data_IF_861088591076
#
_entry.id   IF_861088591076
#
_cell.length_a   1.000
_cell.length_b   1.000
_cell.length_c   1.000
_cell.angle_alpha   90.00
_cell.angle_beta   90.00
_cell.angle_gamma   90.00
#
_symmetry.space_group_name_H-M   'P 1'
#
loop_
_entity.id
_entity.type
_entity.pdbx_description
1 polymer ?
#
# COMPACT_ATOMS: atom_id res chain seq x y z
N UNK A 1 -51.69 62.78 -22.57
CA UNK A 1 -52.32 60.82 -22.96
C UNK A 1 -51.40 60.85 -21.63
N UNK A 2 -51.92 60.17 -20.63
CA UNK A 2 -51.19 59.34 -19.42
C UNK A 2 -51.77 57.97 -19.16
N UNK A 3 -50.42 57.47 -19.50
CA UNK A 3 -50.29 55.72 -19.64
C UNK A 3 -50.29 55.63 -17.97
N UNK A 4 -51.28 54.80 -17.62
CA UNK A 4 -51.21 54.18 -16.53
C UNK A 4 -50.99 53.00 -16.26
N UNK A 5 -50.01 52.55 -16.43
CA UNK A 5 -49.44 50.74 -15.28
C UNK A 5 -50.30 50.29 -14.33
N UNK A 6 -51.12 49.09 -15.20
CA UNK A 6 -51.69 48.08 -14.06
C UNK A 6 -50.79 47.77 -12.76
N UNK A 7 -51.06 48.38 -11.73
CA UNK A 7 -50.59 47.79 -10.87
C UNK A 7 -50.94 46.02 -10.57
N UNK A 8 -50.10 45.21 -10.70
CA UNK A 8 -50.12 43.65 -10.87
C UNK A 8 -50.46 43.55 -9.11
N UNK A 9 -51.28 43.44 -9.04
CA UNK A 9 -51.66 43.11 -7.34
C UNK A 9 -50.42 41.69 -6.80
N UNK A 10 -49.81 41.79 -6.38
CA UNK A 10 -48.64 40.76 -5.37
C UNK A 10 -49.82 40.31 -4.86
N UNK A 11 -50.26 38.98 -5.35
CA UNK A 11 -50.53 37.78 -4.55
C UNK A 11 -49.96 37.38 -3.86
N UNK A 12 -50.21 37.30 -1.69
CA UNK A 12 -49.03 37.02 -0.95
C UNK A 12 -49.14 35.58 -0.76
N UNK A 13 -47.81 34.98 -0.90
CA UNK A 13 -48.09 33.70 -0.60
C UNK A 13 -49.21 32.93 0.96
N UNK A 14 -49.87 32.16 0.51
CA UNK A 14 -50.03 31.19 1.96
C UNK A 14 -49.09 30.41 2.31
N UNK A 15 -49.89 30.72 3.66
CA UNK A 15 -48.86 29.71 4.79
C UNK A 15 -48.30 28.52 4.45
N UNK A 16 -49.00 27.26 3.70
CA UNK A 16 -49.78 26.52 3.29
C UNK A 16 -48.57 25.96 1.97
N UNK A 17 -48.68 27.19 1.01
CA UNK A 17 -47.20 27.16 -0.24
C UNK A 17 -45.95 27.39 0.60
N UNK A 18 -45.39 28.50 1.68
CA UNK A 18 -44.48 28.08 2.35
C UNK A 18 -44.28 26.90 2.90
N UNK A 19 -45.07 26.01 3.81
CA UNK A 19 -44.52 24.75 4.29
C UNK A 19 -44.75 23.94 2.88
N UNK A 20 -45.35 23.86 2.04
CA UNK A 20 -45.26 23.33 1.08
C UNK A 20 -43.74 22.75 0.19
N UNK A 21 -43.28 24.36 0.54
CA UNK A 21 -42.31 24.74 -0.44
C UNK A 21 -41.05 24.17 0.33
N UNK A 22 -40.97 24.12 1.42
CA UNK A 22 -40.39 24.22 2.91
C UNK A 22 -39.71 22.59 2.65
N UNK A 23 -40.88 21.76 2.61
CA UNK A 23 -40.85 20.43 3.18
C UNK A 23 -40.38 19.66 2.06
N UNK A 24 -40.99 19.91 0.45
CA UNK A 24 -39.85 19.85 -0.74
C UNK A 24 -38.81 20.16 -1.07
N UNK A 25 -38.51 21.56 -0.51
CA UNK A 25 -36.89 21.96 -0.66
C UNK A 25 -36.29 21.00 0.52
N UNK A 26 -36.63 20.80 1.47
CA UNK A 26 -35.80 19.99 2.15
C UNK A 26 -35.73 18.46 1.88
N UNK A 27 -36.47 17.84 1.18
CA UNK A 27 -36.45 16.25 0.52
C UNK A 27 -35.75 16.32 -0.34
N UNK A 28 -35.61 17.29 -1.30
CA UNK A 28 -34.21 16.73 -2.16
C UNK A 28 -32.89 17.70 -1.72
N UNK A 29 -32.81 18.82 -0.81
CA UNK A 29 -31.60 18.92 -0.17
C UNK A 29 -31.41 17.51 0.69
N UNK A 30 -31.92 16.82 1.32
CA UNK A 30 -31.78 15.55 2.32
C UNK A 30 -31.22 14.42 0.69
N UNK A 31 -31.73 14.09 -0.52
CA UNK A 31 -31.45 13.54 -1.53
C UNK A 31 -29.61 13.90 -2.02
N UNK A 32 -29.68 15.12 -2.50
CA UNK A 32 -28.51 15.77 -2.87
C UNK A 32 -27.28 15.48 -1.62
N UNK A 33 -27.29 15.49 -0.48
CA UNK A 33 -26.55 15.18 0.57
C UNK A 33 -26.49 13.45 0.71
N UNK A 34 -27.36 12.73 0.38
CA UNK A 34 -26.90 11.28 0.13
C UNK A 34 -26.38 11.01 -0.89
N UNK A 35 -26.55 11.57 -2.11
CA UNK A 35 -25.53 11.73 -3.42
C UNK A 35 -24.11 11.89 -3.46
N UNK A 36 -24.22 13.29 -2.26
CA UNK A 36 -22.78 13.54 -2.66
C UNK A 36 -22.11 12.80 -1.55
N UNK A 37 -22.40 12.12 -0.40
CA UNK A 37 -21.71 11.37 0.37
C UNK A 37 -21.28 9.93 0.13
N UNK A 38 -22.59 9.44 -1.30
CA UNK A 38 -21.93 8.05 -1.16
C UNK A 38 -20.71 8.50 -2.79
N UNK A 39 -20.65 9.22 -3.49
CA UNK A 39 -19.77 9.41 -4.59
C UNK A 39 -18.72 9.99 -3.51
N UNK A 40 -18.25 10.52 -2.23
CA UNK A 40 -17.05 11.11 -1.43
C UNK A 40 -16.72 9.79 -1.10
N UNK A 41 -17.71 9.12 -0.44
CA UNK A 41 -17.18 7.29 0.09
C UNK A 41 -16.43 6.46 -0.84
N UNK A 42 -17.35 6.65 -2.40
CA UNK A 42 -16.15 5.97 -3.11
C UNK A 42 -14.89 6.23 -4.03
N UNK A 43 -14.98 7.73 -3.90
CA UNK A 43 -13.77 8.41 -4.33
C UNK A 43 -12.41 7.85 -3.56
N UNK A 44 -12.69 7.85 -1.85
CA UNK A 44 -12.02 7.51 -1.28
C UNK A 44 -11.57 6.27 -1.22
N UNK A 45 -12.67 5.32 -1.63
CA UNK A 45 -12.50 3.79 -1.56
C UNK A 45 -11.32 3.63 -3.31
N UNK A 46 -11.43 4.45 -3.48
CA UNK A 46 -10.61 4.36 -4.94
C UNK A 46 -9.24 5.05 -5.15
N UNK A 47 -9.08 6.52 -4.34
CA UNK A 47 -7.72 6.24 -3.84
C UNK A 47 -7.30 6.18 -2.86
N UNK A 48 -7.90 5.13 -1.94
CA UNK A 48 -6.86 4.43 -1.23
C UNK A 48 -6.47 3.10 -2.07
N UNK A 49 -7.45 2.62 -3.15
CA UNK A 49 -6.80 1.24 -3.91
C UNK A 49 -5.48 1.43 -4.61
N UNK A 50 -5.66 2.99 -5.02
CA UNK A 50 -4.64 3.40 -5.90
C UNK A 50 -3.34 4.01 -5.13
N UNK A 51 -3.36 4.12 -3.87
CA UNK A 51 -2.31 4.04 -3.16
C UNK A 51 -1.32 3.15 -2.58
N UNK A 52 -2.57 1.67 -2.31
CA UNK A 52 -2.07 0.90 -1.86
C UNK A 52 -1.10 0.01 -3.36
N UNK A 53 -1.63 0.04 -4.30
CA UNK A 53 -1.52 -0.42 -5.63
C UNK A 53 -0.33 0.42 -6.29
N UNK A 54 0.25 1.34 -5.70
CA UNK A 54 1.40 2.13 -6.19
C UNK A 54 2.33 1.64 -5.27
N UNK A 55 2.18 1.19 -3.85
CA UNK A 55 2.75 0.94 -3.13
C UNK A 55 3.98 -0.52 -3.02
N UNK A 56 2.32 -1.40 -3.41
CA UNK A 56 3.18 -2.71 -3.82
C UNK A 56 4.31 -2.70 -5.33
N UNK A 57 3.58 -1.69 -5.97
CA UNK A 57 4.27 -1.73 -7.54
C UNK A 57 5.79 -1.25 -7.32
N UNK A 58 5.82 -0.08 -5.83
CA UNK A 58 7.11 0.99 -5.73
C UNK A 58 8.39 -0.37 -5.28
N UNK A 59 7.36 -1.34 -4.48
CA UNK A 59 8.10 -2.03 -3.29
C UNK A 59 8.85 -3.50 -3.93
N UNK A 60 8.04 -3.62 -5.15
CA UNK A 60 8.42 -4.72 -6.28
C UNK A 60 9.72 -4.41 -6.92
N UNK A 61 9.40 -3.22 -7.83
CA UNK A 61 10.37 -2.79 -8.53
C UNK A 61 11.52 -2.09 -7.38
N UNK A 62 11.52 -1.67 -6.59
CA UNK A 62 12.41 -1.46 -4.96
C UNK A 62 13.78 -2.62 -5.06
N UNK A 63 12.88 -3.69 -5.26
CA UNK A 63 13.35 -5.37 -4.98
C UNK A 63 14.25 -5.60 -6.47
N UNK A 64 13.73 -5.26 -7.53
CA UNK A 64 13.78 -5.97 -8.54
C UNK A 64 15.38 -4.73 -8.94
N UNK A 65 15.10 -3.99 -8.79
CA UNK A 65 16.12 -2.74 -8.85
C UNK A 65 17.53 -2.94 -8.07
N UNK A 66 17.41 -3.72 -6.99
CA UNK A 66 18.35 -4.12 -5.81
C UNK A 66 18.93 -5.44 -6.60
N UNK A 67 17.86 -6.48 -6.73
CA UNK A 67 18.21 -7.72 -7.73
C UNK A 67 19.59 -7.55 -8.61
N UNK A 68 18.83 -6.50 -9.33
CA UNK A 68 19.51 -5.98 -10.11
C UNK A 68 21.27 -5.67 -10.63
N UNK A 69 21.51 -5.03 -9.25
CA UNK A 69 22.74 -5.00 -8.55
C UNK A 69 23.31 -5.66 -7.93
N UNK A 70 22.45 -7.46 -7.64
CA UNK A 70 23.30 -8.07 -6.94
C UNK A 70 24.23 -8.79 -7.74
N UNK A 71 25.10 -9.38 -7.09
CA UNK A 71 26.14 -10.54 -7.20
C UNK A 71 25.76 -11.76 -7.35
N UNK A 72 24.29 -12.05 -6.16
CA UNK A 72 24.05 -13.43 -5.65
C UNK A 72 22.47 -13.26 -5.32
N UNK A 73 21.94 -14.20 -5.24
CA UNK A 73 20.85 -14.11 -4.14
C UNK A 73 20.10 -15.49 -3.48
N UNK A 74 19.37 -15.78 -2.70
CA UNK A 74 18.85 -16.61 -1.94
C UNK A 74 17.57 -16.68 -1.92
N UNK A 75 16.56 -17.39 -2.02
CA UNK A 75 15.46 -17.75 -2.00
C UNK A 75 15.10 -18.14 -0.39
N UNK A 76 14.41 -18.14 1.12
CA UNK A 76 14.28 -18.47 1.47
C UNK A 76 15.24 -18.91 2.58
N UNK A 77 15.98 -17.83 2.82
CA UNK A 77 17.53 -18.50 3.82
C UNK A 77 17.24 -18.84 4.86
N UNK A 78 17.77 -19.57 5.31
CA UNK A 78 18.15 -19.69 7.02
C UNK A 78 18.01 -17.93 8.00
N UNK A 79 17.29 -18.21 8.87
CA UNK A 79 17.71 -16.87 9.81
C UNK A 79 18.98 -16.92 10.53
N UNK A 80 20.17 -15.72 9.79
CA UNK A 80 21.40 -15.93 10.67
C UNK A 80 21.31 -14.35 11.46
N UNK A 81 22.37 -15.23 12.76
CA UNK A 81 22.52 -14.07 13.53
C UNK A 81 23.78 -13.09 12.87
N UNK A 82 23.95 -13.40 11.96
CA UNK A 82 25.52 -12.50 10.97
C UNK A 82 24.73 -11.21 10.38
N UNK A 83 23.93 -11.18 10.17
CA UNK A 83 22.95 -10.24 9.60
C UNK A 83 23.11 -9.11 10.36
N UNK A 84 23.12 -7.97 10.05
CA UNK A 84 23.18 -6.81 10.36
C UNK A 84 21.97 -5.88 11.18
N UNK A 85 20.92 -6.32 10.98
CA UNK A 85 19.44 -6.04 11.23
C UNK A 85 19.05 -7.42 12.13
N UNK A 86 18.15 -7.34 13.38
CA UNK A 86 17.48 -8.23 14.12
C UNK A 86 16.39 -8.56 12.93
N UNK A 87 16.37 -9.95 13.08
CA UNK A 87 14.49 -10.54 12.52
C UNK A 87 13.63 -10.14 13.15
N UNK A 88 13.75 -10.36 15.05
CA UNK A 88 12.45 -10.26 16.07
C UNK A 88 11.55 -10.98 15.41
N UNK A 89 12.00 -12.53 15.20
CA UNK A 89 10.53 -13.03 14.70
C UNK A 89 10.03 -13.54 13.73
N UNK A 90 10.54 -12.51 12.78
CA UNK A 90 10.20 -12.50 11.13
C UNK A 90 11.26 -13.52 10.43
N UNK A 91 10.11 -14.12 9.25
CA UNK A 91 11.06 -15.31 8.68
C UNK A 91 11.43 -14.11 7.51
N UNK A 92 12.73 -14.79 6.90
CA UNK A 92 13.07 -14.36 5.88
C UNK A 92 13.06 -15.13 4.48
N UNK A 93 12.97 -14.17 3.69
CA UNK A 93 12.29 -14.85 2.41
C UNK A 93 13.03 -14.29 1.33
N UNK A 94 13.88 -13.54 1.06
CA UNK A 94 14.99 -12.83 -0.15
C UNK A 94 16.22 -12.79 0.52
N UNK A 95 17.74 -13.10 0.56
CA UNK A 95 18.70 -12.19 0.79
C UNK A 95 19.35 -11.98 -0.28
N UNK A 96 20.09 -11.01 -0.46
CA UNK A 96 20.48 -10.13 -1.91
C UNK A 96 22.11 -10.17 -1.63
N UNK A 97 23.07 -10.70 -1.92
CA UNK A 97 24.19 -10.07 -1.36
C UNK A 97 24.81 -8.91 -2.43
N UNK A 98 24.97 -7.98 -2.04
CA UNK A 98 25.61 -6.59 -2.84
C UNK A 98 27.38 -6.51 -3.28
N UNK A 99 28.07 -7.64 -2.55
CA UNK A 99 28.79 -7.78 -2.99
C UNK A 99 29.43 -9.15 -3.56
N UNK A 100 30.85 -9.71 -3.85
CA UNK A 100 30.96 -10.72 -4.25
C UNK A 100 31.14 -12.57 -3.18
N UNK A 101 30.98 -11.81 -1.59
CA UNK A 101 31.25 -12.74 -0.77
C UNK A 101 29.63 -13.50 -0.72
N UNK A 102 30.35 -14.33 0.14
CA UNK A 102 29.03 -15.32 0.78
C UNK A 102 28.07 -14.59 1.29
N UNK A 103 27.03 -15.25 1.40
CA UNK A 103 25.72 -14.16 1.68
C UNK A 103 25.41 -14.39 3.24
N UNK A 104 26.50 -15.69 3.75
CA UNK A 104 26.31 -15.99 5.00
C UNK A 104 27.81 -15.51 5.41
N UNK A 105 28.60 -15.09 5.04
CA UNK A 105 29.54 -14.65 5.74
C UNK A 105 29.72 -13.39 6.68
N UNK A 106 30.65 -13.39 7.87
CA UNK A 106 30.71 -12.55 8.90
C UNK A 106 30.50 -11.07 7.63
N UNK A 107 30.06 -10.03 7.87
CA UNK A 107 30.37 -9.05 7.31
C UNK A 107 29.92 -8.72 6.22
N UNK A 108 29.22 -10.06 5.59
CA UNK A 108 28.44 -9.71 3.92
C UNK A 108 27.33 -8.73 4.53
N UNK A 109 27.62 -7.77 3.31
CA UNK A 109 26.30 -6.82 2.67
C UNK A 109 25.50 -7.46 1.84
N UNK A 110 24.35 -8.17 2.94
CA UNK A 110 23.31 -8.72 2.53
C UNK A 110 21.92 -7.83 2.79
N UNK A 111 21.64 -7.23 1.80
CA UNK A 111 20.02 -7.03 2.14
C UNK A 111 19.14 -7.92 2.01
N UNK A 112 18.52 -8.02 3.52
CA UNK A 112 17.24 -9.02 3.44
C UNK A 112 16.23 -8.69 3.47
N UNK A 113 15.10 -9.45 2.73
CA UNK A 113 13.27 -9.03 3.01
C UNK A 113 13.01 -10.10 3.91
N UNK A 114 12.35 -9.73 5.07
CA UNK A 114 11.64 -10.66 5.86
C UNK A 114 9.93 -10.41 5.84
N UNK A 115 9.16 -11.53 6.65
CA UNK A 115 7.76 -11.39 6.49
C UNK A 115 7.75 -11.53 8.22
N UNK A 116 7.09 -11.28 8.66
CA UNK A 116 6.40 -11.57 9.77
C UNK A 116 6.01 -10.35 10.85
N UNK A 117 5.85 -10.14 12.03
CA UNK A 117 4.83 -9.60 12.85
C UNK A 117 5.48 -7.88 12.91
N UNK A 118 4.42 -7.13 12.77
CA UNK A 118 4.79 -5.78 12.77
C UNK A 118 5.41 -5.25 14.25
N UNK A 119 6.40 -4.70 13.53
CA UNK A 119 6.99 -3.27 14.81
C UNK A 119 6.11 -2.81 15.69
N UNK A 120 5.23 -2.15 15.40
CA UNK A 120 4.48 -1.43 15.97
C UNK A 120 2.55 -1.43 15.34
N UNK A 121 1.99 -1.52 16.94
CA UNK A 121 0.67 -1.17 16.24
C UNK A 121 -0.10 -0.87 15.31
N UNK A 122 1.12 0.53 14.21
CA UNK A 122 0.37 1.40 13.44
C UNK A 122 0.48 0.67 12.51
N UNK A 123 0.91 -0.29 12.34
CA UNK A 123 1.22 -1.82 11.31
C UNK A 123 -0.34 -2.29 10.99
N UNK A 124 -1.01 -2.74 10.14
CA UNK A 124 -1.83 -3.92 10.16
C UNK A 124 -1.46 -5.01 9.71
N UNK A 125 -1.70 -5.96 10.50
CA UNK A 125 -1.45 -7.69 9.70
C UNK A 125 -0.12 -7.94 9.76
N UNK A 126 0.64 -8.27 9.16
CA UNK A 126 2.40 -8.79 8.92
C UNK A 126 2.44 -7.82 8.49
N UNK A 127 4.37 -8.03 7.93
CA UNK A 127 4.64 -6.59 7.42
C UNK A 127 5.62 -7.38 6.58
N UNK A 128 5.79 -6.62 5.28
CA UNK A 128 7.42 -7.03 4.90
C UNK A 128 8.32 -5.76 5.08
N UNK A 129 8.78 -6.62 5.59
CA UNK A 129 10.55 -5.73 5.77
C UNK A 129 11.84 -5.78 5.14
N UNK A 130 12.54 -5.01 5.20
CA UNK A 130 14.11 -4.56 4.43
C UNK A 130 15.14 -4.08 5.58
N UNK A 131 15.64 -5.27 5.51
CA UNK A 131 16.86 -5.02 6.22
C UNK A 131 17.92 -4.78 5.32
N UNK A 132 18.23 -3.17 5.33
CA UNK A 132 19.49 -3.15 3.88
C UNK A 132 19.70 -1.48 4.69
N UNK A 133 20.86 -0.70 3.76
CA UNK A 133 21.45 0.27 4.40
C UNK A 133 20.50 1.34 3.27
N UNK A 134 20.82 2.72 3.56
CA UNK A 134 19.95 3.99 2.79
C UNK A 134 20.85 3.60 1.65
N UNK A 135 20.38 4.84 0.68
CA UNK A 135 20.46 5.43 -0.49
C UNK A 135 21.08 6.89 -0.51
N UNK A 136 21.98 6.55 -1.36
CA UNK A 136 22.78 7.83 -2.15
C UNK A 136 21.59 8.55 -2.80
N UNK A 137 22.21 9.48 -3.17
CA UNK A 137 21.55 10.66 -3.79
C UNK A 137 20.87 9.84 -5.64
N UNK A 138 22.04 9.14 -5.64
CA UNK A 138 21.67 8.65 -7.24
C UNK A 138 21.23 7.50 -7.26
N UNK A 139 19.95 7.31 -6.05
CA UNK A 139 19.34 5.61 -5.97
C UNK A 139 20.22 4.79 -5.68
N UNK A 140 21.85 4.20 -5.31
CA UNK A 140 22.22 3.29 -4.81
C UNK A 140 22.34 2.89 -3.62
N UNK A 141 22.00 1.97 -3.68
CA UNK A 141 23.09 1.43 -2.10
C UNK A 141 23.64 1.69 -1.38
N UNK A 142 23.87 2.42 0.00
CA UNK A 142 25.00 3.11 0.19
C UNK A 142 25.83 1.88 1.40
N UNK A 143 26.24 0.62 0.68
CA UNK A 143 26.92 -0.36 1.41
C UNK A 143 27.16 0.04 2.86
N UNK A 144 28.12 0.77 2.97
CA UNK A 144 28.86 0.95 4.44
C UNK A 144 28.41 1.90 5.27
N UNK A 145 26.99 2.35 5.07
CA UNK A 145 25.56 3.29 6.04
C UNK A 145 25.20 2.46 6.66
N UNK A 146 24.72 2.61 7.69
CA UNK A 146 24.19 1.70 8.43
C UNK A 146 22.48 1.04 8.00
N UNK A 147 23.23 -0.03 8.23
CA UNK A 147 21.56 -1.03 8.10
C UNK A 147 20.68 -0.98 9.05
N UNK A 148 19.51 -0.84 8.21
CA UNK A 148 17.95 -0.19 9.16
C UNK A 148 17.30 -1.41 8.64
N UNK A 149 16.09 -1.54 9.43
CA UNK A 149 15.08 -2.25 9.66
C UNK A 149 14.26 -1.25 9.09
N UNK A 150 13.31 -1.25 7.75
CA UNK A 150 12.21 -0.66 7.04
C UNK A 150 11.34 -1.53 6.85
N UNK A 151 9.72 -1.01 7.38
CA UNK A 151 8.70 -1.61 6.83
C UNK A 151 8.63 -0.84 5.39
N UNK A 152 8.69 -1.96 4.24
CA UNK A 152 7.57 -1.55 2.98
C UNK A 152 6.23 -2.02 2.88
N UNK A 153 5.98 -2.52 3.53
CA UNK A 153 4.37 -3.00 3.08
C UNK A 153 3.88 -3.85 4.14
N UNK A 154 2.52 -3.21 4.91
CA UNK A 154 1.80 -3.56 6.08
C UNK A 154 0.47 -4.89 5.38
N UNK A 155 -0.35 -4.98 5.80
CA UNK A 155 -1.67 -5.80 6.03
C UNK A 155 -1.28 -7.13 4.94
N UNK A 156 -0.36 -7.64 5.09
CA UNK A 156 0.20 -9.16 4.80
C UNK A 156 -0.71 -9.83 5.59
N UNK A 157 -1.37 -10.79 5.13
CA UNK A 157 -2.12 -12.36 5.38
C UNK A 157 -1.17 -12.54 6.78
N UNK A 158 -1.50 -13.12 7.89
CA UNK A 158 -1.58 -13.80 9.25
C UNK A 158 -0.72 -15.10 8.24
N UNK A 159 -1.44 -15.93 7.53
CA UNK A 159 -0.68 -17.32 7.23
C UNK A 159 0.96 -17.57 6.69
N UNK A 160 1.27 -17.99 7.89
CA UNK A 160 2.96 -18.22 7.00
C UNK A 160 2.77 -18.83 5.55
N UNK A 161 3.75 -18.13 4.94
CA UNK A 161 3.73 -18.60 3.66
C UNK A 161 2.30 -18.11 2.10
N UNK A 162 1.81 -16.89 2.92
CA UNK A 162 1.30 -16.10 1.66
C UNK A 162 1.77 -15.04 2.74
N UNK A 163 1.20 -13.66 1.65
CA UNK A 163 1.74 -12.34 1.91
C UNK A 163 3.55 -11.93 0.75
N UNK A 164 4.18 -12.43 0.89
CA UNK A 164 5.71 -11.80 0.26
C UNK A 164 6.09 -13.26 0.03
N UNK A 165 6.10 -13.87 -1.58
CA UNK A 165 6.63 -15.29 -1.78
C UNK A 165 8.04 -14.60 -3.07
N UNK A 166 8.98 -15.67 -3.42
CA UNK A 166 10.22 -15.49 -3.82
C UNK A 166 9.78 -17.07 -4.39
N UNK A 167 9.64 -16.71 -5.99
CA UNK A 167 10.61 -18.47 -6.44
C UNK A 167 11.03 -17.96 -7.97
N UNK A 168 12.10 -19.16 -7.63
CA UNK A 168 12.98 -19.20 -8.88
C UNK A 168 12.67 -20.01 -9.98
N UNK A 169 12.63 -19.55 -10.98
CA UNK A 169 12.03 -20.25 -12.34
C UNK A 169 13.11 -21.40 -12.30
N UNK A 170 12.83 -22.48 -12.69
CA UNK A 170 13.55 -24.11 -12.57
C UNK A 170 15.06 -24.00 -13.47
N UNK A 171 14.47 -23.04 -14.62
CA UNK A 171 15.40 -22.90 -16.41
C UNK A 171 16.20 -21.89 -16.69
N UNK A 172 15.61 -20.67 -15.47
CA UNK A 172 16.08 -19.45 -16.11
C UNK A 172 16.78 -18.52 -14.81
N UNK A 173 17.99 -17.47 -14.96
CA UNK A 173 18.09 -16.97 -13.89
C UNK A 173 17.22 -15.64 -13.04
N UNK A 174 15.95 -15.90 -13.25
CA UNK A 174 14.68 -15.24 -13.33
C UNK A 174 13.81 -15.96 -11.66
N UNK A 175 13.43 -14.55 -10.95
CA UNK A 175 12.67 -15.00 -9.48
C UNK A 175 11.42 -14.38 -10.11
N UNK A 176 10.69 -14.93 -9.88
CA UNK A 176 9.07 -14.29 -9.68
C UNK A 176 8.70 -13.87 -8.18
N UNK A 177 8.45 -12.59 -8.11
CA UNK A 177 8.22 -11.92 -6.77
C UNK A 177 6.56 -11.76 -6.92
N UNK A 178 5.72 -12.34 -5.71
CA UNK A 178 4.54 -12.02 -5.04
C UNK A 178 4.24 -11.15 -4.12
N UNK A 179 3.58 -10.48 -3.85
CA UNK A 179 2.44 -9.54 -2.80
C UNK A 179 1.58 -10.09 -3.02
N UNK A 180 1.07 -10.02 -1.56
CA UNK A 180 -0.47 -10.10 -1.50
C UNK A 180 -0.89 -9.62 -0.20
N UNK A 181 -1.60 -8.79 -0.20
CA UNK A 181 -2.04 -7.48 1.02
C UNK A 181 -4.00 -8.03 1.22
N UNK A 182 -3.91 -8.04 2.76
CA UNK A 182 -5.61 -8.19 2.98
C UNK A 182 -6.02 -6.73 3.68
N UNK A 183 -6.99 -6.20 2.57
CA UNK A 183 -7.56 -4.85 2.73
C UNK A 183 -8.59 -4.84 3.17
N UNK A 184 -9.40 -3.77 3.87
CA UNK A 184 -10.33 -3.68 4.47
C UNK A 184 -11.03 -3.07 2.82
N UNK A 185 -12.57 -4.17 2.90
CA UNK A 185 -13.33 -3.87 1.86
C UNK A 185 -14.63 -2.54 1.84
N UNK A 186 -15.10 -1.53 1.15
CA UNK A 186 -16.09 -0.89 1.55
C UNK A 186 -17.13 -1.59 2.02
N UNK A 187 -17.54 -2.60 1.33
CA UNK A 187 -18.52 -3.38 1.79
C UNK A 187 -18.60 -4.37 3.42
N UNK A 188 -17.67 -4.10 3.71
CA UNK A 188 -17.07 -4.67 5.22
C UNK A 188 -16.18 -6.04 4.70
N UNK A 189 -15.57 -6.42 5.56
CA UNK A 189 -15.16 -8.25 5.53
C UNK A 189 -13.05 -7.23 4.85
N UNK A 190 -12.65 -8.45 4.09
CA UNK A 190 -11.76 -8.46 3.67
C UNK A 190 -11.43 -8.37 2.04
N UNK A 191 -10.46 -7.75 1.49
CA UNK A 191 -10.37 -8.25 -0.04
C UNK A 191 -8.94 -8.22 -0.18
N UNK A 192 -8.99 -9.05 -0.77
CA UNK A 192 -7.19 -9.71 -1.31
C UNK A 192 -6.86 -8.81 -2.35
N UNK A 193 -5.53 -8.43 -2.27
CA UNK A 193 -4.59 -7.51 -3.32
C UNK A 193 -3.37 -8.03 -4.12
N UNK A 194 -3.54 -8.63 -5.05
CA UNK A 194 -2.17 -9.58 -5.54
C UNK A 194 -1.53 -8.82 -6.43
N UNK A 195 -0.22 -9.12 -6.32
CA UNK A 195 0.68 -8.46 -7.56
C UNK A 195 1.56 -9.52 -7.96
N UNK A 196 2.67 -9.41 -8.76
CA UNK A 196 3.66 -10.75 -9.40
C UNK A 196 4.18 -9.61 -9.99
N UNK A 197 5.72 -9.57 -10.25
CA UNK A 197 6.89 -9.42 -11.48
C UNK A 197 7.77 -10.96 -11.35
N UNK A 198 8.55 -10.44 -12.72
CA UNK A 198 9.27 -11.04 -12.92
C UNK A 198 11.01 -10.23 -12.69
N UNK A 199 11.90 -10.59 -12.26
CA UNK A 199 13.01 -9.93 -11.87
C UNK A 199 14.52 -10.78 -12.17
#
# INVERSE_FOLDING_TARGET
MRWRLPLNQAKGFTLLELMLALSLGSLLFALMLRLIGADLRLGQAMAQRLRETSRQQRSLELIREELSLAHGWMVDPPPSTRWPCPMAGRRPVLAIAMQADDPQARGAQVIVYAVGPAPDRIWRGQVLMRCGPGYSLDGVPTLQGAFQNRVLLDALPQDSGVGFQVHQHPFLPVLELEIEQELPAASGGSRILRRRLAA
#
